data_IF_423501682518
#
_entry.id   IF_423501682518
#
_cell.length_a   1.000
_cell.length_b   1.000
_cell.length_c   1.000
_cell.angle_alpha   90.00
_cell.angle_beta   90.00
_cell.angle_gamma   90.00
#
_symmetry.space_group_name_H-M   'P 1'
#
loop_
_entity.id
_entity.type
_entity.pdbx_description
1 polymer ?
#
# COMPACT_ATOMS: atom_id res chain seq x y z
N UNK A 1 23.32 9.67 11.98
CA UNK A 1 22.45 8.45 12.59
C UNK A 1 20.90 8.88 12.31
N UNK A 2 20.36 7.59 12.23
CA UNK A 2 18.81 7.77 11.48
C UNK A 2 18.17 8.22 12.56
N UNK A 3 17.74 8.74 13.18
CA UNK A 3 16.76 9.40 13.97
C UNK A 3 15.39 8.63 13.74
N UNK A 4 15.23 7.52 14.36
CA UNK A 4 13.68 7.19 14.12
C UNK A 4 12.82 6.34 13.10
N UNK A 5 13.85 6.42 12.30
CA UNK A 5 13.51 5.63 11.22
C UNK A 5 13.74 4.02 11.33
N UNK A 6 12.65 3.19 11.38
CA UNK A 6 12.75 2.00 11.44
C UNK A 6 11.17 1.38 10.57
N UNK A 7 11.04 -0.01 10.73
CA UNK A 7 9.98 -0.32 10.26
C UNK A 7 8.91 -0.96 11.29
N UNK A 8 8.06 -0.99 11.41
CA UNK A 8 6.99 -1.07 12.71
C UNK A 8 6.20 -2.29 12.12
N UNK A 9 6.39 -2.73 10.61
CA UNK A 9 5.63 -4.13 10.77
C UNK A 9 5.81 -4.56 9.36
N UNK A 10 5.15 -5.40 8.60
CA UNK A 10 5.13 -5.98 7.14
C UNK A 10 3.52 -6.60 7.00
N UNK A 11 2.83 -6.67 5.86
CA UNK A 11 2.23 -7.07 4.89
C UNK A 11 2.09 -7.77 4.32
N UNK A 12 1.58 -8.70 3.86
CA UNK A 12 1.67 -9.32 2.45
C UNK A 12 -0.01 -9.30 2.10
N UNK A 13 -0.45 -8.47 1.06
CA UNK A 13 -2.18 -8.44 1.04
C UNK A 13 -2.34 -9.08 -0.32
N UNK A 14 -3.02 -9.93 -0.45
CA UNK A 14 -3.76 -10.35 -1.67
C UNK A 14 -4.84 -9.75 -1.99
N UNK A 15 -4.66 -9.32 -2.99
CA UNK A 15 -5.89 -8.21 -3.89
C UNK A 15 -6.49 -8.77 -5.29
N UNK A 16 -7.98 -9.61 -4.41
CA UNK A 16 -8.70 -10.04 -5.48
C UNK A 16 -9.73 -9.26 -6.24
N UNK A 17 -10.47 -9.91 -6.68
CA UNK A 17 -12.01 -9.34 -6.76
C UNK A 17 -13.07 -8.30 -6.15
N UNK A 18 -12.90 -8.37 -4.96
CA UNK A 18 -12.81 -7.84 -3.66
C UNK A 18 -12.49 -6.23 -3.48
N UNK A 19 -13.44 -5.11 -3.20
CA UNK A 19 -12.48 -4.51 -2.79
C UNK A 19 -11.59 -4.63 -1.29
N UNK A 20 -11.27 -4.26 -0.78
CA UNK A 20 -10.35 -4.06 0.36
C UNK A 20 -9.11 -3.44 0.45
N UNK A 21 -9.00 -3.37 2.13
CA UNK A 21 -7.78 -2.58 2.47
C UNK A 21 -6.90 -3.97 3.01
N UNK A 22 -5.57 -2.95 4.23
CA UNK A 22 -4.63 -3.65 4.76
C UNK A 22 -5.52 -4.18 6.17
N UNK A 23 -5.10 -5.25 6.57
CA UNK A 23 -5.89 -6.28 7.36
C UNK A 23 -5.36 -6.29 8.66
N UNK A 24 -3.47 -5.72 9.31
CA UNK A 24 -2.85 -5.31 10.43
C UNK A 24 -2.35 -4.08 10.18
N UNK A 25 -2.66 -3.37 10.45
CA UNK A 25 -2.05 -2.12 10.61
C UNK A 25 -1.57 -1.90 11.94
N UNK A 26 -0.07 -1.83 11.84
CA UNK A 26 0.37 -1.33 13.18
C UNK A 26 0.21 -0.53 14.53
N UNK A 27 0.44 -0.51 15.57
CA UNK A 27 0.58 0.36 15.85
C UNK A 27 1.35 1.81 16.19
N UNK A 28 1.66 2.88 15.63
CA UNK A 28 2.64 3.60 15.14
C UNK A 28 2.90 3.63 13.88
N UNK A 29 1.76 3.27 13.12
CA UNK A 29 2.64 3.10 11.40
C UNK A 29 2.05 4.69 11.14
N UNK A 30 3.00 4.92 10.43
CA UNK A 30 3.14 6.45 9.63
C UNK A 30 2.63 6.65 8.27
N UNK A 31 3.36 5.43 7.64
CA UNK A 31 3.63 5.19 5.84
C UNK A 31 3.83 3.73 6.13
N UNK A 32 3.39 3.22 4.42
CA UNK A 32 3.48 1.94 4.10
C UNK A 32 4.64 2.24 2.57
N UNK A 33 5.64 1.09 2.34
CA UNK A 33 6.53 1.16 0.98
C UNK A 33 6.42 -0.27 0.82
N UNK A 34 6.15 -0.60 -0.33
CA UNK A 34 5.09 -1.81 -0.36
C UNK A 34 5.68 -2.39 -2.41
N UNK A 35 5.80 -3.36 -2.90
CA UNK A 35 5.62 -3.64 -3.97
C UNK A 35 4.64 -4.34 -4.47
N UNK A 36 3.85 -4.14 -5.80
CA UNK A 36 2.82 -4.57 -6.21
C UNK A 36 3.65 -6.17 -6.99
N UNK A 37 3.21 -7.00 -6.90
CA UNK A 37 3.30 -8.52 -7.45
C UNK A 37 2.32 -9.31 -7.97
N UNK A 38 2.61 -10.17 -8.98
CA UNK A 38 1.14 -11.27 -10.07
C UNK A 38 1.18 -10.87 -10.92
N UNK A 39 0.45 -9.62 -10.25
CA UNK A 39 -0.72 -9.03 -11.11
C UNK A 39 -1.35 -7.62 -10.86
N UNK A 40 -1.61 -6.81 -12.22
CA UNK A 40 -1.90 -5.27 -12.04
C UNK A 40 -3.46 -5.01 -10.81
N UNK A 41 -2.97 -3.93 -10.63
CA UNK A 41 -4.10 -3.71 -9.48
C UNK A 41 -4.56 -2.29 -9.42
N UNK A 42 -5.89 -2.15 -9.27
CA UNK A 42 -6.18 -0.64 -8.63
C UNK A 42 -6.19 -0.33 -7.32
N UNK A 43 -6.23 0.88 -7.24
CA UNK A 43 -5.97 1.56 -5.82
C UNK A 43 -7.01 2.83 -5.54
N UNK A 44 -7.56 3.28 -4.86
CA UNK A 44 -8.29 4.25 -4.07
C UNK A 44 -8.02 4.69 -3.06
N UNK A 45 -7.67 5.94 -2.61
CA UNK A 45 -7.12 6.31 -1.17
C UNK A 45 -8.71 7.33 -0.27
N UNK A 46 -9.56 7.54 -1.26
CA UNK A 46 -10.56 8.56 -1.08
C UNK A 46 -11.47 7.94 -0.03
N UNK A 47 -11.37 7.13 0.68
CA UNK A 47 -12.59 6.58 1.52
C UNK A 47 -13.69 5.80 0.60
N UNK A 48 -13.34 5.72 -0.69
CA UNK A 48 -14.32 5.07 -1.77
C UNK A 48 -13.85 3.99 -1.81
N UNK A 49 -14.52 2.58 -2.12
CA UNK A 49 -14.15 1.45 -2.57
C UNK A 49 -13.38 1.56 -4.13
N UNK A 50 -12.10 1.15 -4.66
CA UNK A 50 -11.66 1.04 -5.81
C UNK A 50 -12.68 -0.26 -6.59
N UNK A 51 -12.61 0.19 -8.00
CA UNK A 51 -13.22 -0.86 -8.56
C UNK A 51 -12.29 -1.30 -9.88
N UNK A 52 -12.79 -2.57 -10.44
CA UNK A 52 -12.04 -3.07 -11.59
C UNK A 52 -11.56 -1.97 -12.98
N UNK A 53 -11.97 -1.37 -13.61
CA UNK A 53 -12.19 0.12 -14.12
C UNK A 53 -12.03 1.44 -13.54
N UNK A 54 -11.79 1.60 -11.90
CA UNK A 54 -12.00 2.80 -11.40
C UNK A 54 -10.65 2.72 -10.56
N UNK A 55 -10.31 3.68 -10.34
CA UNK A 55 -9.19 3.66 -9.37
C UNK A 55 -7.80 4.08 -10.33
N UNK A 56 -6.46 3.87 -8.80
CA UNK A 56 -5.00 4.38 -9.64
C UNK A 56 -4.69 3.19 -10.10
N UNK A 57 -3.95 3.03 -11.18
CA UNK A 57 -3.31 1.64 -11.99
C UNK A 57 -1.89 1.37 -11.23
N UNK A 58 -1.46 0.46 -10.83
CA UNK A 58 -0.15 0.09 -10.17
C UNK A 58 0.18 -1.81 -10.68
N UNK A 59 1.47 -1.37 -11.74
CA UNK A 59 1.58 -2.69 -12.56
C UNK A 59 1.90 -3.16 -12.14
N UNK A 60 2.58 -4.38 -11.74
CA UNK A 60 3.48 -5.43 -11.15
C UNK A 60 4.79 -5.00 -11.45
N UNK A 61 5.42 -4.40 -10.02
CA UNK A 61 6.78 -3.86 -10.20
C UNK A 61 6.87 -2.70 -9.71
N UNK A 62 5.61 -2.06 -9.50
CA UNK A 62 5.32 -0.62 -8.88
C UNK A 62 5.66 -0.24 -7.60
N UNK A 63 6.78 0.82 -6.82
CA UNK A 63 5.87 0.76 -5.35
C UNK A 63 4.65 1.34 -5.56
N UNK A 64 4.10 0.90 -3.61
CA UNK A 64 2.90 2.07 -3.26
C UNK A 64 3.78 2.30 -1.88
N UNK A 65 3.56 3.51 -1.87
CA UNK A 65 3.90 4.46 -1.01
C UNK A 65 2.68 4.72 -0.40
N UNK A 66 2.42 4.88 0.76
CA UNK A 66 1.18 5.72 1.16
C UNK A 66 1.59 6.04 2.63
N UNK A 67 0.77 7.03 3.00
CA UNK A 67 0.69 7.86 4.14
C UNK A 67 -0.27 7.27 5.09
N UNK A 68 -0.39 7.96 6.48
CA UNK A 68 -0.43 7.28 7.50
C UNK A 68 -2.37 7.64 6.85
N UNK A 69 -2.72 8.35 6.37
CA UNK A 69 -4.25 8.62 6.67
C UNK A 69 -4.82 7.63 5.08
N UNK A 70 -3.73 7.73 4.20
CA UNK A 70 -4.28 6.92 3.03
C UNK A 70 -4.15 4.93 3.04
N UNK A 71 -3.31 4.87 4.33
CA UNK A 71 -3.25 3.60 5.35
C UNK A 71 -4.47 2.96 5.53
N UNK A 72 -5.30 4.03 5.92
CA UNK A 72 -6.01 3.71 7.13
C UNK A 72 -8.10 3.86 5.77
N UNK A 73 -7.35 4.55 4.84
CA UNK A 73 -8.72 4.41 3.89
C UNK A 73 -8.20 3.96 2.19
N UNK A 74 -7.34 3.01 2.59
CA UNK A 74 -6.91 2.49 1.11
C UNK A 74 -7.58 1.43 1.07
N UNK A 75 -8.46 1.37 -0.41
CA UNK A 75 -9.33 0.43 -0.93
C UNK A 75 -8.38 -0.12 -2.23
N UNK A 76 -8.09 -1.42 -2.37
CA UNK A 76 -7.07 -2.19 -3.50
C UNK A 76 -8.65 -3.35 -3.85
N UNK A 77 -8.54 -2.93 -5.30
CA UNK A 77 -9.00 -4.45 -6.24
C UNK A 77 -8.28 -4.39 -7.33
N UNK A 78 -8.55 -5.99 -8.03
CA UNK A 78 -7.52 -6.40 -8.96
C UNK A 78 -7.99 -5.75 -10.41
N UNK A 79 -7.50 -5.77 -10.96
CA UNK A 79 -7.28 -5.01 -12.32
C UNK A 79 -7.56 -5.78 -13.57
N UNK A 80 -7.84 -6.92 -13.54
CA UNK A 80 -7.33 -7.99 -14.37
C UNK A 80 -7.79 -9.16 -13.72
N UNK A 81 -8.11 -10.38 -14.75
CA UNK A 81 -8.78 -11.40 -14.33
C UNK A 81 -7.92 -12.06 -13.70
N UNK A 82 -7.00 -11.60 -12.93
CA UNK A 82 -5.92 -12.91 -11.94
C UNK A 82 -5.78 -11.85 -10.42
N UNK A 83 -5.60 -12.19 -9.64
CA UNK A 83 -5.46 -11.77 -8.11
C UNK A 83 -4.21 -11.22 -8.02
N UNK A 84 -3.94 -10.05 -7.42
CA UNK A 84 -2.10 -9.40 -7.33
C UNK A 84 -1.89 -9.70 -6.11
N UNK A 85 -0.55 -8.80 -5.50
CA UNK A 85 -0.34 -8.83 -4.17
C UNK A 85 0.55 -8.28 -4.14
N UNK A 86 0.31 -7.71 -2.75
CA UNK A 86 1.31 -6.02 -2.24
C UNK A 86 2.07 -6.66 -1.06
N UNK A 87 3.48 -6.52 -1.30
CA UNK A 87 4.07 -6.72 0.27
C UNK A 87 4.83 -5.78 0.39
N UNK A 88 5.01 -5.73 1.38
CA UNK A 88 6.03 -4.34 2.44
C UNK A 88 5.88 -4.09 3.83
N UNK A 89 6.94 -2.92 3.89
CA UNK A 89 6.84 -2.51 5.64
C UNK A 89 6.07 -1.57 6.03
N UNK A 90 5.84 -1.51 6.83
CA UNK A 90 5.27 0.07 7.58
C UNK A 90 6.40 0.79 8.31
N UNK A 91 6.77 2.07 8.53
CA UNK A 91 7.82 2.45 8.84
C UNK A 91 6.83 3.63 9.60
N UNK A 92 7.57 3.89 11.10
CA UNK A 92 7.19 4.96 11.83
C UNK A 92 7.50 6.36 11.69
N UNK A 93 7.54 6.66 10.61
CA UNK A 93 7.77 8.19 10.06
C UNK A 93 6.50 7.91 9.02
N UNK A 94 7.23 9.74 8.54
CA UNK A 94 6.14 10.14 7.17
C UNK A 94 6.61 9.80 5.93
N UNK A 95 5.67 9.49 5.12
CA UNK A 95 6.06 9.31 3.67
C UNK A 95 7.02 10.17 2.75
N UNK A 96 7.18 11.31 3.30
CA UNK A 96 8.03 12.53 3.40
C UNK A 96 9.23 11.61 3.19
N UNK A 97 9.28 11.49 4.46
CA UNK A 97 10.42 11.13 5.38
C UNK A 97 11.33 10.14 4.63
N UNK A 98 10.16 9.23 4.21
CA UNK A 98 10.85 7.35 3.56
C UNK A 98 11.64 7.95 2.72
N UNK A 99 11.05 8.90 1.56
CA UNK A 99 11.38 9.01 0.16
C UNK A 99 12.75 9.77 0.49
N UNK A 100 12.97 10.73 1.38
CA UNK A 100 14.10 11.78 1.54
C UNK A 100 15.21 10.14 1.95
N UNK A 101 15.29 9.86 2.75
CA UNK A 101 15.65 8.71 3.44
C UNK A 101 15.97 7.69 1.98
N UNK A 102 15.18 7.18 1.24
CA UNK A 102 15.63 5.49 0.41
C UNK A 102 16.70 6.59 -0.67
N UNK A 103 16.51 8.33 -1.26
CA UNK A 103 17.05 8.92 -2.54
C UNK A 103 18.26 8.73 -1.97
#
# INVERSE_FOLDING_TARGET
MSSGYRVVGFEKLTVSDTAGGFASIPTGAKSFVGTVETATIRYRGDGSDAATATGQLYLVGDKVVLSESEIQTASFVRATGSSGTIQGHYYNIEVAQVSATRS
#
